data_IF_224125381013
#
_entry.id   IF_224125381013
#
_cell.length_a   1.000
_cell.length_b   1.000
_cell.length_c   1.000
_cell.angle_alpha   90.00
_cell.angle_beta   90.00
_cell.angle_gamma   90.00
#
_symmetry.space_group_name_H-M   'P 1'
#
loop_
_entity.id
_entity.type
_entity.pdbx_description
1 polymer ?
#
# COMPACT_ATOMS: atom_id res chain seq x y z
N UNK A 1 13.28 13.73 -2.53
CA UNK A 1 12.39 13.05 -1.74
C UNK A 1 13.09 12.38 -0.61
N UNK A 2 14.22 12.36 -0.15
CA UNK A 2 14.92 11.89 1.73
C UNK A 2 14.33 12.82 2.35
N UNK A 3 14.27 14.05 2.39
CA UNK A 3 13.71 15.04 3.15
C UNK A 3 12.22 14.10 4.03
N UNK A 4 11.30 13.90 2.51
CA UNK A 4 10.03 13.24 3.06
C UNK A 4 10.20 12.31 4.10
N UNK A 5 10.91 11.35 3.75
CA UNK A 5 11.53 10.34 4.67
C UNK A 5 11.66 10.79 5.48
N UNK A 6 12.86 12.00 6.22
CA UNK A 6 13.32 11.89 7.44
C UNK A 6 12.35 13.16 7.92
N UNK A 7 11.47 13.85 7.56
CA UNK A 7 10.18 14.83 8.47
C UNK A 7 9.44 13.84 9.00
N UNK A 8 8.59 12.28 8.29
CA UNK A 8 7.66 12.05 8.85
C UNK A 8 8.60 10.49 10.11
N UNK A 9 10.08 10.05 9.02
CA UNK A 9 10.50 9.36 10.82
C UNK A 9 10.71 9.87 11.93
N UNK A 10 11.26 11.33 12.04
CA UNK A 10 11.04 12.32 12.74
C UNK A 10 10.14 13.05 13.71
N UNK A 11 8.51 12.87 12.68
CA UNK A 11 7.33 13.13 13.50
C UNK A 11 6.93 11.78 14.00
N UNK A 12 7.20 10.70 13.80
CA UNK A 12 7.10 9.18 14.45
C UNK A 12 8.00 9.07 15.49
N UNK A 13 9.35 9.67 15.61
CA UNK A 13 10.11 9.96 16.82
C UNK A 13 9.50 10.42 17.39
N UNK A 14 9.14 11.67 17.42
CA UNK A 14 8.74 12.80 18.46
C UNK A 14 7.13 12.51 18.99
N UNK A 15 6.66 11.65 18.66
CA UNK A 15 5.43 10.87 19.37
C UNK A 15 4.19 11.29 18.35
N UNK A 16 4.16 11.66 17.06
CA UNK A 16 2.99 11.92 16.11
C UNK A 16 2.56 10.70 16.00
N UNK A 17 1.06 10.32 15.92
CA UNK A 17 0.21 9.44 16.00
C UNK A 17 -0.11 8.92 14.30
N UNK A 18 0.36 8.21 13.90
CA UNK A 18 -0.02 7.48 12.93
C UNK A 18 -1.44 6.92 12.37
N UNK A 19 -1.78 6.74 13.47
CA UNK A 19 -3.23 5.81 13.37
C UNK A 19 -4.43 6.81 12.99
N UNK A 20 -4.24 8.46 13.23
CA UNK A 20 -5.00 9.56 12.70
C UNK A 20 -5.55 9.34 11.38
N UNK A 21 -6.78 9.42 11.29
CA UNK A 21 -7.63 10.05 9.65
C UNK A 21 -8.42 10.79 9.92
N UNK A 22 -8.50 11.62 8.86
CA UNK A 22 -9.17 12.97 8.75
C UNK A 22 -10.41 12.09 7.08
N UNK A 23 -11.60 11.71 7.95
CA UNK A 23 -12.51 11.49 7.24
C UNK A 23 -11.97 10.11 6.10
N UNK A 24 -11.70 10.05 5.33
CA UNK A 24 -11.96 8.27 4.25
C UNK A 24 -9.68 8.73 3.92
N UNK A 25 -9.26 9.39 4.97
CA UNK A 25 -7.95 9.68 4.33
C UNK A 25 -6.56 9.59 5.65
N UNK A 26 -5.72 8.63 5.23
CA UNK A 26 -4.37 7.98 6.94
C UNK A 26 -3.52 8.40 5.91
N UNK A 27 -2.40 8.61 6.76
CA UNK A 27 -1.38 9.00 6.60
C UNK A 27 -0.41 8.16 4.71
N UNK A 28 -0.93 7.03 4.96
CA UNK A 28 -0.92 5.89 3.27
C UNK A 28 -1.82 7.06 2.68
N UNK A 29 -2.34 6.64 2.42
CA UNK A 29 -3.02 7.61 1.61
C UNK A 29 -2.47 8.97 1.22
N UNK A 30 -1.70 9.61 1.96
CA UNK A 30 -1.11 11.20 2.11
C UNK A 30 0.16 10.55 1.40
N UNK A 31 0.56 9.47 1.31
CA UNK A 31 2.01 9.35 1.01
C UNK A 31 1.85 8.45 -0.13
N UNK A 32 0.48 8.01 -0.66
CA UNK A 32 0.33 7.26 -1.91
C UNK A 32 -0.22 8.16 -2.91
N UNK A 33 -1.25 9.21 -2.30
CA UNK A 33 -2.18 10.79 -3.33
C UNK A 33 -1.19 11.24 -4.20
N UNK A 34 -0.08 11.42 -4.23
CA UNK A 34 0.63 12.26 -5.00
C UNK A 34 1.51 10.79 -5.95
N UNK A 35 0.68 11.18 -7.39
CA UNK A 35 1.59 10.43 -8.87
C UNK A 35 2.88 11.01 -8.62
N UNK A 36 3.79 11.50 -8.15
CA UNK A 36 5.42 11.49 -7.99
C UNK A 36 6.52 10.28 -8.49
N UNK A 37 7.22 10.78 -9.02
CA UNK A 37 8.78 9.43 -8.78
C UNK A 37 8.88 8.97 -7.81
N UNK A 38 8.64 7.78 -7.87
CA UNK A 38 9.19 7.12 -6.35
C UNK A 38 10.43 7.02 -5.79
N UNK A 39 10.52 6.60 -4.63
CA UNK A 39 12.06 5.95 -4.58
C UNK A 39 12.00 4.87 -3.17
N UNK A 40 11.09 3.83 -4.10
CA UNK A 40 10.97 2.59 -2.89
C UNK A 40 11.73 1.85 -1.79
N UNK A 41 13.08 1.99 -2.21
CA UNK A 41 13.79 1.80 -1.19
C UNK A 41 14.04 2.24 -0.05
N UNK A 42 13.87 3.38 -0.36
CA UNK A 42 14.32 4.64 0.99
C UNK A 42 12.20 4.68 1.38
N UNK A 43 11.62 4.45 1.10
CA UNK A 43 10.09 5.13 1.30
C UNK A 43 9.64 3.53 1.50
N UNK A 44 10.03 2.44 1.72
CA UNK A 44 9.34 1.80 2.16
C UNK A 44 9.77 1.03 3.57
N UNK A 45 10.57 1.35 4.44
CA UNK A 45 10.76 1.31 5.75
C UNK A 45 10.22 2.31 6.30
N UNK A 46 10.20 3.59 5.71
CA UNK A 46 9.12 4.35 6.31
C UNK A 46 7.67 3.86 6.53
N UNK A 47 7.15 3.75 5.10
CA UNK A 47 5.48 2.99 5.25
C UNK A 47 5.63 1.55 6.18
N UNK A 48 6.28 0.80 6.08
CA UNK A 48 6.67 -0.11 7.43
C UNK A 48 6.57 0.11 8.61
N UNK A 49 7.04 1.21 9.12
CA UNK A 49 6.78 1.85 10.40
C UNK A 49 5.62 2.86 10.89
N UNK A 50 5.18 3.38 9.36
CA UNK A 50 3.40 4.24 9.38
C UNK A 50 2.85 2.90 9.91
N UNK A 51 2.35 1.59 9.25
CA UNK A 51 2.10 0.83 9.32
C UNK A 51 1.80 -0.04 10.98
N UNK A 52 2.86 0.35 11.16
CA UNK A 52 3.46 -0.73 12.73
C UNK A 52 2.99 0.22 13.67
N UNK A 53 2.68 1.18 13.52
CA UNK A 53 2.90 2.28 14.44
C UNK A 53 1.13 2.16 14.50
N UNK A 54 0.57 1.85 13.65
CA UNK A 54 -1.36 2.58 13.38
C UNK A 54 -2.11 2.74 12.33
N UNK A 55 -1.50 2.88 11.13
CA UNK A 55 -1.98 3.73 9.89
C UNK A 55 -2.74 2.17 9.95
N UNK A 56 -4.06 2.69 9.06
CA UNK A 56 -5.38 1.63 8.81
C UNK A 56 -4.63 1.57 7.32
N UNK A 57 -3.86 0.02 7.02
CA UNK A 57 -3.66 -0.46 5.91
C UNK A 57 -4.99 -0.66 5.02
N UNK A 58 -6.12 -0.92 5.41
CA UNK A 58 -7.26 -1.17 4.43
C UNK A 58 -8.74 -0.16 3.96
N UNK A 59 -7.94 1.08 4.73
CA UNK A 59 -9.14 2.30 5.04
C UNK A 59 -9.52 2.51 3.84
N UNK A 60 -10.88 2.33 3.32
CA UNK A 60 -11.65 2.61 2.04
C UNK A 60 -12.64 3.11 2.36
N UNK A 61 -13.17 3.52 1.33
CA UNK A 61 -14.37 4.41 1.29
C UNK A 61 -14.81 5.04 -0.30
N UNK A 62 -15.95 4.96 -0.22
CA UNK A 62 -16.49 5.33 -1.65
C UNK A 62 -15.77 6.37 -2.76
N UNK A 63 -14.97 7.34 -1.57
CA UNK A 63 -14.57 8.08 -2.26
C UNK A 63 -12.54 7.93 -2.72
N UNK A 64 -12.70 6.88 -1.96
CA UNK A 64 -11.06 7.16 -1.99
C UNK A 64 -10.88 5.78 -1.42
N UNK A 65 -9.84 4.57 -2.21
CA UNK A 65 -9.50 3.46 -2.68
C UNK A 65 -8.66 3.22 -1.44
N UNK A 66 -8.28 1.65 -1.17
CA UNK A 66 -7.22 1.62 -0.33
C UNK A 66 -6.04 1.74 -0.54
N UNK A 67 -4.93 2.34 0.12
CA UNK A 67 -3.85 2.77 0.64
C UNK A 67 -3.07 2.02 -0.80
N UNK A 68 -3.07 0.54 -1.03
CA UNK A 68 -2.83 -0.16 -1.81
C UNK A 68 -2.85 -0.37 -2.78
N UNK A 69 -4.48 0.02 -3.34
CA UNK A 69 -4.93 0.79 -4.81
C UNK A 69 -4.42 1.66 -5.02
N UNK A 70 -4.36 2.34 -4.58
CA UNK A 70 -3.87 3.73 -4.60
C UNK A 70 -1.81 3.89 -4.75
N UNK A 71 -1.19 3.32 -4.25
CA UNK A 71 0.00 2.81 -4.79
C UNK A 71 0.01 2.00 -5.97
N UNK A 72 -0.90 1.50 -6.48
CA UNK A 72 -0.84 0.90 -7.76
C UNK A 72 -1.06 1.05 -8.86
N UNK A 73 -1.89 2.55 -8.78
CA UNK A 73 -2.59 3.22 -9.32
C UNK A 73 -1.21 4.52 -9.91
N UNK A 74 -0.04 4.09 -9.50
CA UNK A 74 0.95 4.83 -9.97
C UNK A 74 1.89 4.37 -10.92
N UNK A 75 1.49 5.34 -12.15
CA UNK A 75 2.40 5.16 -13.28
C UNK A 75 3.67 5.27 -13.23
N UNK A 76 4.21 6.34 -12.74
CA UNK A 76 5.35 6.25 -12.33
C UNK A 76 6.22 5.13 -11.50
N UNK A 77 5.72 4.19 -10.80
CA UNK A 77 5.94 3.41 -10.44
C UNK A 77 5.66 2.25 -10.99
N UNK A 78 6.86 1.42 -11.77
CA UNK A 78 6.58 0.13 -12.80
C UNK A 78 6.61 -0.78 -11.86
N UNK A 79 6.67 -1.88 -12.12
CA UNK A 79 6.07 -3.18 -11.61
C UNK A 79 7.06 -3.78 -10.88
N UNK A 80 8.26 -3.86 -11.44
CA UNK A 80 9.63 -4.01 -10.81
C UNK A 80 9.79 -3.34 -9.47
N UNK A 81 10.16 -1.68 -9.94
CA UNK A 81 11.01 -0.97 -8.79
C UNK A 81 10.04 -0.99 -7.31
N UNK A 82 8.53 -1.44 -7.66
CA UNK A 82 7.91 -1.47 -6.68
C UNK A 82 7.63 -2.45 -5.88
N UNK A 83 8.58 -3.42 -5.83
CA UNK A 83 8.73 -4.82 -5.31
C UNK A 83 8.97 -4.18 -3.61
N UNK A 84 9.58 -3.56 -2.83
CA UNK A 84 9.86 -2.95 -1.47
C UNK A 84 8.66 -2.21 -1.01
N UNK A 85 7.79 -2.35 -1.93
CA UNK A 85 6.33 -2.12 -1.09
C UNK A 85 5.20 -3.06 -1.08
N UNK A 86 4.76 -3.61 -2.54
CA UNK A 86 4.80 -5.47 -2.18
C UNK A 86 5.09 -6.01 -1.01
N UNK A 87 6.37 -6.17 -0.70
CA UNK A 87 6.57 -6.49 0.52
C UNK A 87 6.11 -5.92 1.96
N UNK A 88 6.09 -4.54 1.80
CA UNK A 88 5.30 -4.04 3.20
C UNK A 88 4.10 -3.79 3.07
N UNK A 89 3.07 -4.17 2.12
CA UNK A 89 1.82 -4.13 1.95
C UNK A 89 1.62 -6.13 2.60
N UNK A 90 1.94 -6.94 1.62
CA UNK A 90 1.99 -8.46 1.26
C UNK A 90 2.19 -8.99 2.86
N UNK A 91 3.26 -8.41 3.75
CA UNK A 91 3.51 -9.21 4.48
C UNK A 91 2.83 -8.72 5.55
N UNK A 92 1.77 -8.32 5.77
CA UNK A 92 0.91 -7.89 6.68
C UNK A 92 -0.22 -8.88 6.70
N UNK A 93 -0.79 -9.52 7.80
CA UNK A 93 -1.72 -10.60 7.73
C UNK A 93 -2.99 -10.09 8.27
N UNK A 94 -3.18 -8.56 8.54
CA UNK A 94 -4.05 -8.07 8.44
C UNK A 94 -4.96 -7.44 7.29
N UNK A 95 -3.90 -7.51 6.13
CA UNK A 95 -4.47 -6.96 5.22
C UNK A 95 -6.01 -7.57 4.07
N UNK A 96 -6.82 -7.20 4.29
CA UNK A 96 -7.92 -7.28 3.39
C UNK A 96 -8.14 -7.11 2.26
N UNK A 97 -7.93 -8.25 1.13
CA UNK A 97 -7.89 -8.37 -0.11
C UNK A 97 -9.52 -8.60 -0.60
N UNK A 98 -10.45 -8.62 0.21
CA UNK A 98 -11.86 -8.90 -0.19
C UNK A 98 -12.14 -7.49 -0.37
N UNK A 99 -11.63 -6.37 -0.07
CA UNK A 99 -11.77 -4.99 -0.29
C UNK A 99 -12.24 -4.69 -1.72
N UNK A 100 -13.61 -4.08 -1.91
CA UNK A 100 -13.60 -3.95 -3.70
C UNK A 100 -12.26 -3.10 -3.97
N UNK A 101 -11.73 -3.37 -5.09
CA UNK A 101 -10.57 -2.59 -5.77
C UNK A 101 -11.20 -1.20 -6.34
N UNK A 102 -12.45 -0.98 -6.65
CA UNK A 102 -12.84 0.09 -6.61
C UNK A 102 -14.62 0.52 -6.79
N UNK A 103 -14.99 2.15 -6.23
CA UNK A 103 -16.47 1.68 -5.61
C UNK A 103 -17.02 1.54 -7.05
N UNK A 104 -18.42 0.84 -6.55
CA UNK A 104 -19.48 0.45 -7.55
C UNK A 104 -18.68 -0.46 -8.38
N UNK A 105 -17.73 -1.27 -8.75
CA UNK A 105 -17.28 -2.37 -9.61
C UNK A 105 -17.72 -3.57 -8.70
N UNK A 106 -17.51 -4.49 -9.16
CA UNK A 106 -17.90 -5.76 -8.44
C UNK A 106 -16.60 -6.68 -8.81
N UNK A 107 -15.13 -6.06 -8.31
CA UNK A 107 -13.61 -6.38 -8.28
C UNK A 107 -13.37 -6.34 -6.77
N UNK A 108 -12.93 -6.77 -6.46
CA UNK A 108 -11.78 -6.96 -5.51
C UNK A 108 -10.62 -6.52 -5.49
N UNK A 109 -9.61 -6.30 -4.34
CA UNK A 109 -8.23 -6.20 -4.39
C UNK A 109 -7.72 -7.44 -4.77
N UNK A 110 -8.05 -8.34 -4.30
CA UNK A 110 -7.27 -9.47 -4.76
C UNK A 110 -7.51 -9.94 -6.18
N UNK A 111 -8.67 -9.77 -7.04
CA UNK A 111 -8.75 -9.97 -8.32
C UNK A 111 -8.21 -9.12 -8.91
N UNK A 112 -7.99 -7.77 -8.58
CA UNK A 112 -7.26 -6.98 -9.14
C UNK A 112 -5.73 -7.20 -9.23
N UNK A 113 -5.10 -7.50 -8.09
CA UNK A 113 -3.61 -8.02 -7.88
C UNK A 113 -3.46 -9.77 -8.64
N UNK A 114 -4.63 -10.61 -9.05
CA UNK A 114 -4.04 -11.22 -9.35
C UNK A 114 -3.77 -11.15 -10.87
N UNK A 115 -5.01 -10.07 -11.69
CA UNK A 115 -4.76 -9.62 -13.09
C UNK A 115 -3.64 -8.93 -13.28
N UNK A 116 -3.08 -7.62 -12.31
CA UNK A 116 -2.18 -7.44 -12.67
C UNK A 116 -0.67 -7.83 -12.60
N UNK A 117 -0.93 -8.87 -11.47
CA UNK A 117 0.01 -10.13 -11.28
C UNK A 117 0.49 -10.62 -12.77
N UNK A 118 -0.66 -11.26 -13.37
CA UNK A 118 -0.21 -12.27 -14.55
C UNK A 118 -0.17 -11.28 -15.74
N UNK A 119 -0.56 -10.12 -15.86
CA UNK A 119 -0.41 -9.06 -17.26
C UNK A 119 0.68 -7.91 -17.40
N UNK A 120 0.77 -7.50 -15.87
CA UNK A 120 1.14 -6.25 -16.28
C UNK A 120 2.72 -6.31 -15.32
N UNK A 121 2.14 -6.68 -14.01
CA UNK A 121 3.61 -6.55 -12.88
C UNK A 121 3.61 -8.19 -12.43
N UNK A 122 4.15 -8.93 -13.28
CA UNK A 122 4.96 -10.40 -12.78
C UNK A 122 4.80 -10.37 -11.11
N UNK A 123 6.01 -9.56 -10.93
CA UNK A 123 6.48 -9.71 -9.65
C UNK A 123 5.20 -10.00 -8.85
N UNK A 124 4.46 -8.78 -8.90
CA UNK A 124 3.19 -8.55 -7.69
C UNK A 124 2.61 -9.44 -7.83
N UNK A 125 2.22 -10.74 -9.07
CA UNK A 125 1.27 -12.10 -8.50
C UNK A 125 2.61 -13.19 -7.94
N UNK A 126 3.88 -13.20 -8.20
CA UNK A 126 4.69 -14.09 -7.93
C UNK A 126 4.74 -13.85 -6.20
N UNK A 127 4.91 -12.20 -5.57
CA UNK A 127 4.76 -11.91 -3.96
C UNK A 127 3.33 -12.36 -3.67
N UNK A 128 2.41 -12.38 -4.19
CA UNK A 128 0.81 -12.28 -3.65
C UNK A 128 0.75 -14.10 -3.33
N UNK A 129 1.83 -15.14 -4.02
CA UNK A 129 1.23 -16.51 -4.12
C UNK A 129 2.17 -17.01 -2.81
N UNK A 130 3.55 -15.98 -2.22
CA UNK A 130 4.25 -16.27 -1.07
C UNK A 130 3.70 -15.73 -0.16
N UNK A 131 2.49 -15.03 -0.28
CA UNK A 131 1.35 -14.36 0.80
C UNK A 131 -0.02 -15.42 1.05
N UNK A 132 0.01 -16.18 0.22
CA UNK A 132 -0.85 -16.85 0.47
C UNK A 132 -0.34 -17.94 0.75
N UNK A 133 0.87 -18.61 -0.01
CA UNK A 133 1.03 -19.90 0.82
C UNK A 133 1.73 -19.81 2.36
N UNK A 134 1.93 -18.18 2.79
CA UNK A 134 2.43 -17.70 4.01
C UNK A 134 1.10 -17.57 5.41
N UNK A 135 0.50 -17.17 4.41
CA UNK A 135 -1.02 -16.90 5.27
C UNK A 135 -2.15 -17.76 5.11
N UNK A 136 -2.35 -18.01 4.04
CA UNK A 136 -3.35 -18.98 3.47
C UNK A 136 -4.04 -17.89 2.50
N UNK A 137 -5.27 -18.42 1.76
CA UNK A 137 -5.95 -17.90 0.55
C UNK A 137 -7.22 -17.13 1.54
N UNK A 138 -6.97 -16.01 2.39
CA UNK A 138 -7.97 -15.46 2.28
C UNK A 138 -8.39 -14.28 1.32
#
# INVERSE_FOLDING_TARGET
>A
MRLRVAITIRMLDDGGDPSYQEGSINALHAMFGRLDKRHPELEAPMVRRLIEAGADVNLYSRRTPTPLVLMLSNDHLPGEDAAPFYDVFLERPELDLSLPLEYGKPCTVREGLEYMGAHTRPLLGEKLRLRDEKFGTT
#
